data_IF_141004985033
#
_entry.id   IF_141004985033
#
_cell.length_a   1.000
_cell.length_b   1.000
_cell.length_c   1.000
_cell.angle_alpha   90.00
_cell.angle_beta   90.00
_cell.angle_gamma   90.00
#
_symmetry.space_group_name_H-M   'P 1'
#
loop_
_entity.id
_entity.type
_entity.pdbx_description
1 polymer ?
#
# COMPACT_ATOMS: atom_id res chain seq x y z
N UNK A 1 21.55 -12.42 16.26
CA UNK A 1 21.88 -13.11 16.91
C UNK A 1 22.81 -13.90 16.00
N UNK A 2 24.19 -14.24 16.06
CA UNK A 2 25.36 -14.83 15.71
C UNK A 2 24.89 -16.63 15.72
N UNK A 3 24.75 -17.27 14.36
CA UNK A 3 24.22 -18.92 14.90
C UNK A 3 22.80 -19.06 15.22
N UNK A 4 21.76 -18.14 15.31
CA UNK A 4 20.09 -18.43 15.45
C UNK A 4 20.19 -19.00 14.52
N UNK A 5 18.33 -20.18 14.71
CA UNK A 5 17.79 -20.33 13.79
C UNK A 5 17.59 -19.42 12.35
N UNK A 6 17.20 -18.10 12.87
CA UNK A 6 16.86 -17.02 11.91
C UNK A 6 18.14 -16.87 10.65
N UNK A 7 19.15 -16.68 11.39
CA UNK A 7 20.61 -16.74 10.41
C UNK A 7 20.48 -17.92 10.08
N UNK A 8 20.67 -19.15 10.30
CA UNK A 8 21.16 -20.75 9.59
C UNK A 8 19.59 -20.48 7.97
N UNK A 9 18.68 -20.32 9.15
CA UNK A 9 17.49 -20.27 7.40
C UNK A 9 17.83 -19.60 6.68
N UNK A 10 17.72 -18.28 6.85
CA UNK A 10 18.44 -17.49 5.38
C UNK A 10 19.83 -17.98 5.04
N UNK A 11 20.57 -18.38 5.74
CA UNK A 11 21.82 -19.09 5.09
C UNK A 11 21.60 -19.98 4.40
N UNK A 12 20.58 -20.64 4.37
CA UNK A 12 20.16 -21.92 3.74
C UNK A 12 19.37 -21.29 2.45
N UNK A 13 18.53 -20.85 2.64
CA UNK A 13 17.66 -20.07 1.67
C UNK A 13 18.66 -19.49 0.70
N UNK A 14 19.39 -18.89 0.74
CA UNK A 14 20.47 -18.54 -0.16
C UNK A 14 21.28 -19.15 -1.18
N UNK A 15 21.72 -20.21 -0.01
CA UNK A 15 22.40 -21.92 -0.59
C UNK A 15 21.59 -22.22 -1.50
N UNK A 16 20.53 -22.49 -1.44
CA UNK A 16 19.81 -23.03 -2.20
C UNK A 16 19.11 -22.17 -3.61
N UNK A 17 18.89 -20.91 -3.68
CA UNK A 17 18.62 -20.48 -4.29
C UNK A 17 20.27 -20.28 -5.15
N UNK A 18 21.37 -20.28 -4.94
CA UNK A 18 22.84 -20.25 -5.41
C UNK A 18 22.82 -21.72 -6.30
N UNK A 19 22.36 -22.58 -5.16
CA UNK A 19 22.78 -24.35 -6.14
C UNK A 19 21.43 -24.60 -7.72
N UNK A 20 20.51 -23.71 -7.57
CA UNK A 20 19.55 -23.58 -8.76
C UNK A 20 19.81 -22.49 -9.61
N UNK A 21 20.38 -21.33 -9.21
CA UNK A 21 21.41 -20.26 -10.18
C UNK A 21 22.01 -21.20 -10.71
N UNK A 22 23.03 -22.48 -10.46
CA UNK A 22 24.03 -22.82 -11.17
C UNK A 22 23.51 -24.10 -11.63
N UNK A 23 22.62 -24.76 -11.34
CA UNK A 23 22.26 -26.41 -11.77
C UNK A 23 21.40 -25.39 -13.32
N UNK A 24 20.57 -24.10 -13.67
CA UNK A 24 20.29 -24.07 -14.29
C UNK A 24 21.15 -23.06 -15.61
N UNK A 25 21.99 -22.59 -14.63
CA UNK A 25 23.22 -22.05 -15.62
C UNK A 25 24.02 -23.27 -16.56
N UNK A 26 24.16 -24.51 -15.69
CA UNK A 26 24.63 -25.36 -16.07
C UNK A 26 24.14 -25.99 -17.40
N UNK A 27 22.62 -26.25 -16.94
CA UNK A 27 21.46 -26.78 -18.30
C UNK A 27 21.99 -25.79 -19.34
N UNK A 28 21.38 -24.50 -19.54
CA UNK A 28 21.47 -23.57 -20.43
C UNK A 28 22.45 -23.33 -20.94
N UNK A 29 23.44 -23.63 -20.44
CA UNK A 29 25.23 -23.10 -21.09
C UNK A 29 26.36 -23.93 -21.11
N UNK A 30 25.55 -25.40 -21.00
CA UNK A 30 26.69 -26.80 -21.03
C UNK A 30 27.02 -27.04 -22.92
N UNK A 31 28.38 -26.98 -22.96
CA UNK A 31 28.35 -26.45 -24.36
C UNK A 31 28.83 -28.34 -25.21
N UNK A 32 28.75 -29.04 -24.48
CA UNK A 32 28.92 -30.58 -24.61
C UNK A 32 27.50 -31.04 -25.45
N UNK A 33 26.59 -30.68 -25.38
CA UNK A 33 25.32 -31.10 -25.65
C UNK A 33 25.25 -31.29 -27.35
N UNK A 34 24.41 -31.43 -27.88
CA UNK A 34 24.25 -31.63 -29.39
C UNK A 34 23.17 -30.08 -29.38
N UNK A 35 23.32 -29.25 -31.11
CA UNK A 35 22.42 -28.45 -30.94
C UNK A 35 20.83 -28.45 -31.24
N UNK A 36 20.64 -29.00 -31.68
CA UNK A 36 18.91 -29.69 -31.37
C UNK A 36 18.27 -29.83 -29.64
N UNK A 37 19.24 -30.82 -29.00
CA UNK A 37 19.30 -30.76 -27.60
C UNK A 37 19.12 -29.55 -26.47
N UNK A 38 20.06 -28.89 -26.76
CA UNK A 38 20.14 -27.32 -26.48
C UNK A 38 18.95 -26.87 -26.88
N UNK A 39 18.69 -26.38 -28.17
CA UNK A 39 17.38 -25.57 -28.40
C UNK A 39 15.97 -26.15 -27.51
N UNK A 40 16.13 -27.66 -27.24
CA UNK A 40 14.59 -27.90 -26.31
C UNK A 40 14.87 -27.69 -24.73
N UNK A 41 16.35 -27.10 -24.31
CA UNK A 41 16.49 -26.53 -23.11
C UNK A 41 16.46 -25.00 -22.60
N UNK A 42 16.74 -24.14 -24.31
CA UNK A 42 16.55 -22.95 -24.52
C UNK A 42 15.00 -21.67 -24.03
N UNK A 43 14.66 -22.80 -23.01
CA UNK A 43 13.21 -21.93 -22.58
C UNK A 43 13.72 -21.16 -21.66
N UNK A 44 13.98 -20.13 -21.91
CA UNK A 44 14.13 -18.50 -21.28
C UNK A 44 13.04 -17.97 -20.17
N UNK A 45 13.52 -18.50 -18.81
CA UNK A 45 13.11 -17.26 -17.90
C UNK A 45 13.75 -18.72 -16.55
N UNK A 46 14.82 -17.74 -15.69
CA UNK A 46 15.35 -18.51 -14.16
C UNK A 46 14.50 -18.54 -13.74
N UNK A 47 13.56 -19.18 -13.05
CA UNK A 47 12.23 -19.45 -12.80
C UNK A 47 12.02 -19.50 -11.14
N UNK A 48 13.63 -18.38 -10.33
CA UNK A 48 13.14 -18.52 -8.96
C UNK A 48 14.58 -16.81 -8.77
N UNK A 49 13.36 -16.02 -7.80
CA UNK A 49 14.04 -15.00 -7.67
C UNK A 49 15.00 -15.43 -6.43
N UNK A 50 15.70 -14.06 -7.15
CA UNK A 50 17.07 -13.85 -6.03
C UNK A 50 17.33 -13.63 -5.15
N UNK A 51 16.03 -13.26 -4.25
CA UNK A 51 15.15 -12.73 -3.30
C UNK A 51 16.41 -12.58 -2.22
N UNK A 52 16.51 -14.24 -2.11
CA UNK A 52 17.29 -14.42 -0.39
C UNK A 52 18.90 -14.48 -0.56
N UNK A 53 19.34 -14.93 -1.73
CA UNK A 53 20.83 -14.48 -1.94
C UNK A 53 21.05 -12.59 -1.74
N UNK A 54 20.49 -12.26 -2.24
CA UNK A 54 20.83 -10.45 -2.21
C UNK A 54 20.26 -10.17 -0.80
N UNK A 55 19.25 -10.57 -0.44
CA UNK A 55 18.61 -10.52 1.21
C UNK A 55 20.03 -10.82 2.13
N UNK A 56 20.82 -11.99 2.38
CA UNK A 56 21.85 -12.83 2.79
C UNK A 56 23.12 -11.96 2.53
N UNK A 57 23.73 -11.56 1.04
CA UNK A 57 25.02 -10.47 0.87
C UNK A 57 24.46 -8.87 1.90
N UNK A 58 23.13 -8.65 2.04
CA UNK A 58 23.35 -7.18 2.62
C UNK A 58 23.29 -7.78 4.47
N UNK A 59 23.11 -8.48 4.53
CA UNK A 59 23.23 -9.09 6.44
C UNK A 59 24.06 -9.53 6.79
N UNK A 60 24.92 -9.82 5.94
CA UNK A 60 26.45 -9.98 5.91
C UNK A 60 27.07 -9.00 5.98
N UNK A 61 26.74 -8.12 4.32
CA UNK A 61 27.62 -6.42 4.54
C UNK A 61 27.31 -5.61 6.34
N UNK A 62 26.28 -5.90 6.27
CA UNK A 62 25.47 -4.79 7.70
C UNK A 62 25.96 -5.52 9.19
N UNK A 63 26.24 -6.57 9.05
CA UNK A 63 27.07 -7.42 10.20
C UNK A 63 25.77 -7.97 11.43
N UNK A 64 25.91 -9.34 11.94
CA UNK A 64 24.73 -9.35 12.62
C UNK A 64 24.97 -9.30 14.26
N UNK A 65 23.84 -8.82 14.98
CA UNK A 65 23.59 -8.41 16.03
C UNK A 65 24.41 -9.81 16.96
N UNK A 66 24.95 -9.11 18.08
CA UNK A 66 25.04 -10.35 19.18
C UNK A 66 24.00 -10.56 20.20
N UNK A 67 23.26 -9.75 20.65
CA UNK A 67 22.04 -9.65 21.77
C UNK A 67 20.72 -8.88 20.98
N UNK A 68 19.63 -9.56 21.68
CA UNK A 68 19.03 -8.58 21.28
C UNK A 68 18.74 -7.30 21.85
N UNK A 69 18.99 -6.94 22.78
CA UNK A 69 19.52 -5.33 23.18
C UNK A 69 19.70 -4.76 22.22
N UNK A 70 21.14 -5.04 21.73
CA UNK A 70 21.84 -4.40 20.68
C UNK A 70 21.15 -4.90 19.71
N UNK A 71 20.52 -5.68 19.37
CA UNK A 71 19.65 -5.66 17.68
C UNK A 71 18.66 -4.17 17.43
N UNK A 72 18.17 -4.14 19.30
CA UNK A 72 16.57 -3.50 19.43
C UNK A 72 17.06 -1.88 19.47
N UNK A 73 18.27 -1.57 19.97
CA UNK A 73 19.39 -0.16 19.91
C UNK A 73 19.36 0.64 18.91
N UNK A 74 20.23 -0.72 17.85
CA UNK A 74 20.33 -0.06 16.33
C UNK A 74 19.27 -0.22 15.81
N UNK A 75 17.74 -0.82 15.80
CA UNK A 75 16.70 -0.45 15.50
C UNK A 75 16.04 1.03 15.42
N UNK A 76 16.64 1.26 16.69
CA UNK A 76 16.27 2.84 17.05
C UNK A 76 17.01 3.44 16.91
N UNK A 77 18.21 3.80 16.44
CA UNK A 77 19.41 4.30 15.70
C UNK A 77 18.84 4.63 14.15
N UNK A 78 17.69 3.97 14.00
CA UNK A 78 17.88 4.47 12.70
C UNK A 78 18.38 3.32 11.58
N UNK A 79 18.28 3.37 10.59
CA UNK A 79 19.21 2.53 9.44
C UNK A 79 19.41 1.05 9.87
N UNK A 80 18.60 0.10 10.42
CA UNK A 80 18.90 -1.07 11.28
C UNK A 80 17.44 -1.92 11.04
N UNK A 81 17.13 -3.24 10.75
CA UNK A 81 15.88 -3.63 10.54
C UNK A 81 16.46 -5.22 11.25
N UNK A 82 15.83 -5.78 12.31
CA UNK A 82 15.76 -6.65 12.75
C UNK A 82 14.82 -7.73 12.68
N UNK A 83 15.54 -8.95 12.31
CA UNK A 83 14.74 -10.26 11.94
C UNK A 83 14.74 -10.91 12.87
N UNK A 84 13.77 -11.70 13.32
CA UNK A 84 13.58 -12.27 14.67
C UNK A 84 12.65 -13.39 14.22
N UNK A 85 12.50 -14.02 15.54
CA UNK A 85 10.95 -14.82 16.43
C UNK A 85 9.59 -13.86 15.96
N UNK A 86 8.65 -14.07 15.52
CA UNK A 86 7.45 -13.10 15.51
C UNK A 86 7.19 -13.15 17.05
N UNK A 87 7.27 -14.07 17.63
CA UNK A 87 6.21 -13.71 19.09
C UNK A 87 7.26 -12.85 19.99
N UNK A 88 8.94 -12.91 19.67
CA UNK A 88 10.13 -12.05 20.24
C UNK A 88 9.69 -10.73 19.70
N UNK A 89 9.52 -10.66 18.46
CA UNK A 89 9.34 -8.92 17.86
C UNK A 89 8.33 -8.89 18.45
N UNK A 90 6.91 -9.38 18.07
CA UNK A 90 5.60 -8.83 19.07
C UNK A 90 5.55 -8.56 20.28
N UNK A 91 6.29 -9.26 21.26
CA UNK A 91 6.77 -8.65 22.60
C UNK A 91 7.86 -7.80 22.72
N UNK A 92 8.50 -7.29 22.19
CA UNK A 92 9.43 -5.86 21.73
C UNK A 92 8.00 -4.78 21.55
N UNK A 93 8.10 -5.04 20.66
CA UNK A 93 6.62 -3.53 20.07
C UNK A 93 5.54 -3.20 21.23
N UNK A 94 5.11 -4.60 22.06
CA UNK A 94 4.40 -4.15 23.33
C UNK A 94 4.69 -3.84 24.27
N UNK A 95 6.47 -3.94 24.33
CA UNK A 95 6.66 -3.31 25.72
C UNK A 95 7.91 -1.49 25.37
N UNK A 96 8.05 -1.61 24.04
CA UNK A 96 8.81 -0.43 23.66
C UNK A 96 7.89 0.17 22.13
N UNK A 97 7.66 1.55 22.56
CA UNK A 97 6.54 2.04 21.65
C UNK A 97 7.12 2.73 20.59
N UNK A 98 8.51 2.73 20.09
CA UNK A 98 9.69 2.78 18.97
C UNK A 98 10.13 2.37 18.09
N UNK A 99 9.12 1.04 18.42
CA UNK A 99 9.42 -0.11 17.33
C UNK A 99 7.99 -0.94 17.16
N UNK A 100 7.99 -0.86 15.92
CA UNK A 100 6.72 -1.21 15.12
C UNK A 100 6.74 -2.62 14.40
N UNK A 101 6.27 -3.55 14.02
CA UNK A 101 6.62 -4.50 13.06
C UNK A 101 5.90 -4.14 11.95
N UNK A 102 6.71 -4.44 10.48
CA UNK A 102 6.42 -4.40 9.56
C UNK A 102 6.10 -5.68 8.74
N UNK A 103 5.23 -5.77 7.61
CA UNK A 103 4.46 -6.97 6.97
C UNK A 103 3.94 -8.33 7.94
N UNK A 104 3.87 -9.12 7.11
CA UNK A 104 3.13 -10.52 7.62
C UNK A 104 4.39 -11.45 8.10
N UNK A 105 4.42 -12.31 8.65
CA UNK A 105 5.33 -13.52 9.13
C UNK A 105 5.31 -14.17 8.14
N UNK A 106 6.16 -14.06 7.34
CA UNK A 106 6.94 -15.08 5.90
C UNK A 106 6.71 -16.51 6.66
N UNK A 107 7.01 -16.81 7.67
CA UNK A 107 7.24 -18.21 8.48
C UNK A 107 6.65 -18.82 9.70
N UNK A 108 5.49 -18.95 9.31
CA UNK A 108 4.63 -19.64 10.83
C UNK A 108 5.51 -21.12 11.53
N UNK A 109 6.20 -20.69 12.21
CA UNK A 109 6.70 -21.81 13.20
C UNK A 109 5.69 -21.94 14.46
N UNK A 110 5.33 -23.28 14.41
CA UNK A 110 4.80 -23.79 15.63
C UNK A 110 5.22 -23.93 16.99
N UNK A 111 5.04 -23.79 18.53
CA UNK A 111 5.63 -24.27 19.14
C UNK A 111 5.59 -25.93 19.46
N UNK A 112 6.47 -26.74 19.84
CA UNK A 112 5.92 -27.78 20.40
C UNK A 112 7.19 -28.42 21.65
N UNK A 113 6.90 -29.13 22.62
CA UNK A 113 6.85 -29.94 23.16
C UNK A 113 7.55 -31.16 22.75
N UNK A 114 9.24 -31.14 22.95
CA UNK A 114 10.11 -32.24 22.90
C UNK A 114 10.04 -33.40 23.79
N UNK A 115 9.88 -34.60 23.37
CA UNK A 115 9.87 -35.39 24.35
C UNK A 115 11.43 -36.57 24.47
N UNK A 116 11.33 -37.20 24.78
CA UNK A 116 11.96 -38.54 23.94
C UNK A 116 11.77 -39.58 23.57
N UNK A 117 12.75 -40.05 22.16
CA UNK A 117 11.85 -40.84 21.77
C UNK A 117 11.19 -42.23 22.29
N UNK A 118 9.81 -42.90 21.88
CA UNK A 118 9.85 -44.57 22.75
C UNK A 118 8.89 -43.43 24.22
N UNK A 119 9.08 -42.12 24.41
CA UNK A 119 8.58 -41.99 25.86
C UNK A 119 6.97 -42.28 26.20
N UNK A 120 6.56 -42.62 27.29
CA UNK A 120 4.83 -42.91 27.13
C UNK A 120 4.02 -41.35 27.28
N UNK A 121 5.32 -40.38 27.61
CA UNK A 121 4.94 -39.06 27.82
C UNK A 121 4.36 -38.42 26.85
N UNK A 122 4.77 -38.32 25.89
CA UNK A 122 4.33 -38.12 24.39
C UNK A 122 2.85 -38.24 23.52
N UNK A 123 2.24 -39.55 24.17
CA UNK A 123 0.95 -39.84 24.08
C UNK A 123 0.21 -38.66 25.17
N UNK A 124 0.21 -39.02 26.34
CA UNK A 124 -0.38 -38.02 27.82
C UNK A 124 -0.08 -36.35 27.31
N UNK A 125 0.74 -36.17 26.61
CA UNK A 125 0.51 -34.15 26.42
C UNK A 125 -0.04 -34.09 25.30
N UNK A 126 -0.09 -34.84 24.08
CA UNK A 126 -0.91 -34.82 23.02
C UNK A 126 -2.40 -34.45 23.82
N UNK A 127 -2.79 -35.71 24.49
CA UNK A 127 -3.94 -35.91 24.60
C UNK A 127 -4.38 -34.91 25.66
N UNK A 128 -3.37 -34.08 26.17
CA UNK A 128 -3.63 -32.86 27.02
C UNK A 128 -3.51 -31.70 26.69
N UNK A 129 -2.87 -31.08 25.72
CA UNK A 129 -2.82 -30.09 24.64
C UNK A 129 -3.67 -30.01 23.74
N UNK A 130 -4.66 -31.37 23.49
CA UNK A 130 -6.13 -31.78 22.38
C UNK A 130 -6.82 -31.08 23.40
N UNK A 131 -6.83 -31.75 24.73
CA UNK A 131 -7.54 -31.41 25.44
C UNK A 131 -8.03 -30.25 25.86
N UNK A 132 -6.60 -28.84 26.30
CA UNK A 132 -7.12 -27.76 26.70
C UNK A 132 -7.44 -26.82 25.60
N UNK A 133 -7.17 -27.14 24.16
CA UNK A 133 -7.57 -26.60 22.81
C UNK A 133 -8.77 -26.72 22.41
N UNK A 134 -9.51 -27.46 22.86
CA UNK A 134 -10.69 -27.88 22.97
C UNK A 134 -11.59 -27.18 23.71
N UNK A 135 -10.87 -27.13 24.72
CA UNK A 135 -11.66 -26.09 26.62
C UNK A 135 -11.14 -25.08 25.81
N UNK A 136 -10.70 -24.56 24.83
CA UNK A 136 -10.30 -23.30 24.27
C UNK A 136 -9.27 -22.35 25.48
N UNK A 137 -8.67 -23.27 26.47
CA UNK A 137 -7.95 -22.62 27.77
C UNK A 137 -6.53 -21.97 27.21
N UNK A 138 -6.15 -22.25 25.86
CA UNK A 138 -4.66 -21.70 25.45
C UNK A 138 -5.65 -20.59 24.67
N UNK A 139 -6.42 -20.20 24.35
CA UNK A 139 -7.09 -18.51 23.91
C UNK A 139 -7.02 -18.22 25.00
N UNK A 140 -7.60 -18.11 26.17
CA UNK A 140 -7.42 -16.95 27.37
C UNK A 140 -6.19 -17.08 27.85
N UNK A 141 -5.16 -18.39 27.80
CA UNK A 141 -4.13 -17.79 28.36
C UNK A 141 -3.34 -16.77 27.06
N UNK A 142 -3.41 -17.12 25.80
CA UNK A 142 -2.30 -16.32 25.09
C UNK A 142 -3.31 -14.86 25.00
N UNK A 143 -4.38 -14.64 25.17
CA UNK A 143 -5.30 -12.95 25.74
C UNK A 143 -4.59 -12.76 26.99
N UNK A 144 -4.50 -13.72 28.15
CA UNK A 144 -4.25 -12.99 29.51
C UNK A 144 -2.47 -12.27 29.07
N UNK A 145 -2.17 -13.25 28.28
CA UNK A 145 -0.41 -12.69 28.32
C UNK A 145 -0.18 -11.83 27.16
N UNK A 146 -0.98 -11.49 26.01
CA UNK A 146 -0.79 -10.46 24.86
C UNK A 146 -1.69 -9.13 25.54
N UNK A 147 -3.05 -9.49 25.54
CA UNK A 147 -3.56 -8.55 25.55
C UNK A 147 -3.39 -7.83 27.35
N UNK A 148 -3.76 -8.55 28.28
CA UNK A 148 -3.93 -8.01 30.15
C UNK A 148 -2.20 -7.85 30.37
N UNK A 149 -1.32 -7.79 29.31
CA UNK A 149 -0.16 -8.00 30.08
C UNK A 149 0.43 -6.54 30.95
N UNK A 150 0.49 -6.36 32.33
CA UNK A 150 1.03 -5.68 33.00
C UNK A 150 2.37 -5.17 32.35
N UNK A 151 3.03 -5.21 31.10
CA UNK A 151 4.04 -4.68 31.14
C UNK A 151 4.09 -3.96 29.44
N UNK A 152 2.77 -4.52 28.86
CA UNK A 152 2.47 -3.70 28.07
C UNK A 152 2.21 -2.02 28.48
N UNK A 153 3.22 -1.42 27.38
CA UNK A 153 2.32 0.05 27.06
C UNK A 153 1.61 0.74 26.27
N UNK A 154 0.71 1.42 26.86
CA UNK A 154 0.00 2.17 26.12
C UNK A 154 0.73 3.15 24.97
N UNK A 155 1.27 2.27 23.72
CA UNK A 155 1.80 3.15 22.78
C UNK A 155 0.11 4.27 21.75
N UNK A 156 0.64 5.38 21.72
CA UNK A 156 -0.10 6.07 20.43
C UNK A 156 -0.38 5.07 18.74
N UNK A 157 -1.69 4.71 18.70
CA UNK A 157 -1.60 3.95 17.44
C UNK A 157 -1.45 4.91 16.14
N UNK A 158 -0.05 4.57 15.66
CA UNK A 158 0.10 5.80 14.44
C UNK A 158 -1.12 5.68 13.50
N UNK A 159 -1.36 4.09 13.31
CA UNK A 159 -2.63 3.94 12.76
C UNK A 159 -3.75 4.56 12.22
N UNK A 160 -3.63 5.03 13.65
CA UNK A 160 -5.60 5.56 13.75
C UNK A 160 -5.31 7.44 13.85
N UNK A 161 -4.16 7.53 13.17
CA UNK A 161 -3.78 8.68 12.82
C UNK A 161 -4.17 9.23 11.14
N UNK A 162 -4.16 7.97 10.65
CA UNK A 162 -4.42 7.83 9.23
C UNK A 162 -6.13 7.81 8.59
N UNK A 163 -6.51 7.18 9.05
CA UNK A 163 -8.27 6.81 9.08
C UNK A 163 -9.11 8.06 9.38
N UNK A 164 -8.85 9.17 9.52
CA UNK A 164 -9.89 10.26 9.67
C UNK A 164 -8.79 11.75 9.29
N UNK A 165 -9.55 12.47 8.33
CA UNK A 165 -8.90 13.95 8.16
C UNK A 165 -8.65 14.55 9.19
N UNK A 166 -7.47 14.44 9.59
CA UNK A 166 -7.53 15.24 11.02
C UNK A 166 -6.90 16.73 10.80
N UNK A 167 -7.57 17.51 11.77
CA UNK A 167 -7.71 19.19 11.36
C UNK A 167 -6.48 19.78 11.15
N UNK A 168 -5.06 18.95 11.30
CA UNK A 168 -3.46 19.42 11.48
C UNK A 168 -3.53 19.35 10.21
N UNK A 169 -4.25 18.00 9.12
CA UNK A 169 -3.35 18.16 7.67
C UNK A 169 -4.58 19.19 7.00
N UNK A 170 -5.79 19.63 7.73
CA UNK A 170 -6.37 20.29 6.62
C UNK A 170 -6.28 22.02 7.05
N UNK A 171 -5.71 22.34 8.17
CA UNK A 171 -5.71 24.09 8.52
C UNK A 171 -5.14 24.50 7.48
N UNK A 172 -4.02 24.05 6.36
CA UNK A 172 -3.45 25.00 4.86
C UNK A 172 -4.82 25.37 4.38
N UNK A 173 -5.83 24.79 4.35
CA UNK A 173 -6.98 25.05 4.23
C UNK A 173 -7.78 26.14 4.11
N UNK A 174 -7.86 26.10 5.83
CA UNK A 174 -8.63 26.93 6.58
C UNK A 174 -7.88 28.49 6.39
N UNK A 175 -6.79 28.64 6.49
CA UNK A 175 -5.46 29.47 6.50
C UNK A 175 -5.76 30.43 5.33
N UNK A 176 -5.72 29.35 4.22
CA UNK A 176 -5.76 30.44 2.64
C UNK A 176 -7.22 30.99 2.79
N UNK A 177 -8.61 30.65 3.16
CA UNK A 177 -9.38 31.20 3.06
C UNK A 177 -10.06 32.12 3.84
N UNK A 178 -9.33 32.18 5.33
CA UNK A 178 -9.41 33.08 5.83
C UNK A 178 -8.77 34.27 5.52
N UNK A 179 -7.23 34.01 5.04
CA UNK A 179 -6.13 35.19 4.77
C UNK A 179 -7.05 35.85 3.05
N UNK A 180 -7.80 35.17 2.79
CA UNK A 180 -8.78 35.28 1.18
C UNK A 180 -9.73 36.24 1.60
N UNK A 181 -10.36 35.87 2.60
CA UNK A 181 -11.35 36.83 2.72
C UNK A 181 -10.85 38.15 3.45
N UNK A 182 -10.20 38.22 4.43
CA UNK A 182 -9.21 39.07 5.06
C UNK A 182 -9.00 40.21 4.26
N UNK A 183 -8.24 39.55 3.16
CA UNK A 183 -7.70 41.06 1.93
C UNK A 183 -9.00 41.05 1.09
N UNK A 184 -10.00 40.59 1.02
CA UNK A 184 -11.18 40.33 0.35
C UNK A 184 -11.78 42.18 0.90
N UNK A 185 -11.84 41.79 2.31
CA UNK A 185 -12.67 42.97 2.81
C UNK A 185 -11.79 44.54 3.14
N UNK A 186 -10.22 44.55 2.93
CA UNK A 186 -9.23 45.29 2.81
C UNK A 186 -9.24 45.96 1.68
N UNK A 187 -9.51 45.08 0.69
CA UNK A 187 -9.71 45.80 -1.14
C UNK A 187 -11.42 46.50 -0.87
N UNK A 188 -12.13 46.01 -0.37
CA UNK A 188 -13.61 46.88 -0.30
C UNK A 188 -13.62 48.07 0.55
N UNK A 189 -12.74 47.90 1.31
CA UNK A 189 -12.92 49.15 2.67
C UNK A 189 -11.82 50.38 1.80
N UNK A 190 -10.88 49.85 0.82
CA UNK A 190 -10.24 50.87 0.27
C UNK A 190 -10.86 51.75 -1.01
N UNK A 191 -11.35 50.94 -1.58
CA UNK A 191 -12.03 50.57 -2.68
C UNK A 191 -13.50 52.13 -1.88
N UNK A 192 -14.52 51.93 -1.12
CA UNK A 192 -15.22 52.62 -0.48
C UNK A 192 -14.68 53.83 -0.20
N UNK A 193 -13.23 54.22 0.71
CA UNK A 193 -12.49 55.13 1.42
C UNK A 193 -12.28 55.51 0.06
N UNK A 194 -11.46 55.46 -1.28
CA UNK A 194 -11.33 55.86 -2.29
C UNK A 194 -12.46 56.97 -2.99
N UNK A 195 -13.73 55.51 -3.02
CA UNK A 195 -14.45 56.80 -3.85
C UNK A 195 -15.61 57.59 -2.96
N UNK A 196 -15.64 57.66 -1.54
CA UNK A 196 -15.80 58.60 -0.90
C UNK A 196 -15.05 59.73 -0.90
N UNK A 197 -13.70 59.91 -0.57
CA UNK A 197 -12.95 60.94 -0.56
C UNK A 197 -12.57 61.13 -2.33
N UNK A 198 -12.65 60.93 -3.43
CA UNK A 198 -12.52 61.57 -4.98
C UNK A 198 -14.24 62.11 -5.18
N UNK A 199 -14.61 63.31 -5.10
CA UNK A 199 -16.13 63.88 -5.93
C UNK A 199 -16.46 63.14 -7.41
N UNK A 200 -17.25 62.78 -7.21
CA UNK A 200 -17.70 62.40 -8.08
C UNK A 200 -17.31 62.75 -9.88
N UNK A 201 -16.43 61.73 -10.37
CA UNK A 201 -16.67 61.83 -11.94
C UNK A 201 -17.42 60.38 -12.46
N UNK A 202 -18.60 61.03 -12.67
CA UNK A 202 -19.31 60.14 -13.47
C UNK A 202 -18.80 59.70 -14.82
N UNK A 203 -19.11 58.33 -15.46
CA UNK A 203 -18.76 57.81 -16.33
C UNK A 203 -18.00 56.84 -16.47
N UNK A 204 -18.60 55.68 -16.68
CA UNK A 204 -18.48 54.52 -17.70
C UNK A 204 -19.44 53.54 -17.47
N UNK A 205 -20.58 53.59 -18.02
CA UNK A 205 -21.55 52.78 -18.70
C UNK A 205 -20.71 51.70 -18.98
N UNK A 206 -20.45 50.65 -18.67
CA UNK A 206 -20.22 49.35 -19.46
C UNK A 206 -21.53 48.91 -20.50
N UNK A 207 -21.37 49.53 -21.71
CA UNK A 207 -21.94 49.62 -22.83
C UNK A 207 -21.93 47.76 -23.34
N UNK A 208 -23.05 46.96 -23.14
CA UNK A 208 -22.68 45.32 -23.53
C UNK A 208 -22.90 45.85 -24.74
N UNK A 209 -22.63 45.73 -26.07
CA UNK A 209 -23.28 45.31 -27.22
C UNK A 209 -23.49 44.50 -27.56
N UNK A 210 -24.59 43.97 -26.97
CA UNK A 210 -25.82 42.95 -28.04
C UNK A 210 -25.42 42.99 -29.49
N UNK A 211 -24.60 42.34 -30.45
CA UNK A 211 -24.34 42.45 -31.48
C UNK A 211 -25.98 40.84 -32.16
N UNK A 212 -27.06 42.28 -32.23
CA UNK A 212 -27.77 41.47 -33.39
C UNK A 212 -28.05 41.87 -34.70
N UNK A 213 -26.65 41.24 -35.33
CA UNK A 213 -26.78 41.24 -36.68
C UNK A 213 -27.89 40.93 -37.80
N UNK A 214 -29.20 41.99 -37.44
CA UNK A 214 -29.99 41.79 -38.78
C UNK A 214 -29.45 42.04 -40.02
N UNK A 215 -29.08 41.14 -40.56
CA UNK A 215 -29.02 41.48 -42.37
C UNK A 215 -30.08 41.89 -42.67
N UNK A 216 -30.52 43.09 -43.32
CA UNK A 216 -31.31 43.89 -44.03
C UNK A 216 -30.74 43.85 -45.64
N UNK A 217 -32.02 42.71 -46.08
CA UNK A 217 -31.90 42.50 -47.41
C UNK A 217 -33.20 43.12 -48.23
N UNK A 218 -33.02 44.09 -49.47
CA UNK A 218 -33.77 44.92 -50.25
C UNK A 218 -34.67 43.89 -50.97
N UNK A 219 -36.07 44.50 -51.57
CA UNK A 219 -36.01 44.91 -52.70
C UNK A 219 -37.18 43.38 -52.89
N UNK A 220 -38.43 44.06 -53.36
CA UNK A 220 -39.46 43.62 -54.28
C UNK A 220 -40.13 42.03 -54.23
N UNK A 221 -41.18 41.57 -54.22
CA UNK A 221 -42.07 40.80 -54.91
C UNK A 221 -42.90 39.94 -54.07
N UNK A 222 -44.40 40.24 -54.31
CA UNK A 222 -45.80 39.71 -54.44
C UNK A 222 -45.43 38.21 -53.89
N UNK A 223 -47.05 38.06 -53.08
CA UNK A 223 -47.88 36.78 -53.19
C UNK A 223 -47.64 35.32 -52.25
N UNK A 224 -48.34 35.52 -51.36
CA UNK A 224 -49.01 34.01 -51.16
C UNK A 224 -48.79 32.73 -50.48
N UNK A 225 -49.31 32.62 -49.91
CA UNK A 225 -49.81 30.61 -49.84
C UNK A 225 -48.68 30.00 -48.89
N UNK A 226 -49.55 28.78 -48.12
CA UNK A 226 -49.48 28.04 -47.09
C UNK A 226 -48.62 26.91 -47.46
N UNK A 227 -47.85 25.74 -46.28
CA UNK A 227 -47.66 25.07 -46.36
C UNK A 227 -46.36 23.85 -45.72
N UNK A 228 -46.00 23.21 -45.20
CA UNK A 228 -46.05 21.33 -44.63
C UNK A 228 -44.47 21.60 -44.54
N UNK A 229 -44.11 20.56 -43.38
CA UNK A 229 -43.35 19.59 -43.18
C UNK A 229 -41.91 19.58 -43.54
N UNK A 230 -40.90 18.91 -43.05
CA UNK A 230 -40.05 17.96 -43.57
C UNK A 230 -38.75 18.14 -42.69
N UNK A 231 -38.66 16.76 -42.27
CA UNK A 231 -37.04 15.98 -41.58
C UNK A 231 -35.87 16.47 -43.00
N UNK A 232 -34.50 16.29 -41.94
CA UNK A 232 -33.22 15.58 -42.85
C UNK A 232 -32.06 16.61 -42.43
N UNK A 233 -31.48 15.80 -41.53
CA UNK A 233 -30.13 15.32 -41.56
C UNK A 233 -28.61 15.97 -42.06
N UNK A 234 -28.07 15.85 -41.48
CA UNK A 234 -26.12 15.74 -41.84
C UNK A 234 -25.46 16.73 -41.67
N UNK A 235 -24.35 16.48 -41.46
CA UNK A 235 -23.32 15.79 -41.15
C UNK A 235 -21.86 16.47 -40.06
N UNK A 236 -21.14 15.45 -39.48
CA UNK A 236 -19.81 15.80 -38.99
C UNK A 236 -18.90 17.04 -38.29
N UNK A 237 -19.23 16.74 -37.10
CA UNK A 237 -18.43 15.63 -36.32
C UNK A 237 -16.79 16.46 -36.88
N UNK A 238 -15.92 16.95 -35.68
CA UNK A 238 -14.81 16.16 -35.12
C UNK A 238 -13.68 17.05 -34.66
N UNK A 239 -13.01 16.98 -33.13
CA UNK A 239 -12.28 17.25 -32.63
C UNK A 239 -12.32 17.94 -31.76
N UNK A 240 -12.53 17.89 -30.02
CA UNK A 240 -12.23 17.53 -28.97
C UNK A 240 -11.36 16.36 -28.44
N UNK A 241 -10.27 16.64 -27.67
CA UNK A 241 -9.65 15.26 -26.83
C UNK A 241 -10.41 15.34 -25.44
N UNK A 242 -11.18 13.66 -25.43
CA UNK A 242 -11.27 13.33 -24.12
C UNK A 242 -10.34 12.92 -23.43
N UNK A 243 -10.44 13.84 -21.74
CA UNK A 243 -9.57 12.97 -20.36
C UNK A 243 -10.63 12.03 -19.93
N UNK A 244 -9.97 10.36 -20.48
CA UNK A 244 -10.40 8.90 -19.52
C UNK A 244 -10.09 9.24 -18.31
N UNK A 245 -10.74 8.87 -17.27
CA UNK A 245 -10.06 8.52 -16.16
C UNK A 245 -9.65 6.81 -16.07
N UNK A 246 -8.68 6.14 -15.94
CA UNK A 246 -7.99 5.27 -15.47
C UNK A 246 -9.02 4.00 -14.61
N UNK A 247 -9.09 3.01 -15.23
CA UNK A 247 -10.39 2.59 -13.92
C UNK A 247 -9.41 1.29 -13.68
N UNK A 248 -9.21 1.23 -12.23
CA UNK A 248 -7.85 0.02 -11.71
C UNK A 248 -8.95 -1.13 -11.87
N UNK A 249 -8.86 -2.18 -12.35
CA UNK A 249 -9.10 -3.47 -12.42
C UNK A 249 -8.67 -3.97 -10.94
N UNK A 250 -10.09 -4.16 -10.21
CA UNK A 250 -10.22 -5.12 -8.98
C UNK A 250 -10.02 -6.68 -9.45
N UNK A 251 -8.56 -7.21 -9.91
CA UNK A 251 -8.91 -8.63 -9.78
C UNK A 251 -8.77 -9.29 -8.34
N UNK A 252 -10.25 -9.54 -8.07
CA UNK A 252 -10.75 -10.60 -7.29
C UNK A 252 -11.29 -11.56 -8.31
N UNK A 253 -10.22 -12.54 -8.10
CA UNK A 253 -10.38 -13.34 -8.60
C UNK A 253 -9.76 -14.75 -7.53
N UNK A 254 -10.57 -15.64 -6.36
CA UNK A 254 -10.32 -17.00 -6.17
C UNK A 254 -11.10 -17.30 -5.53
N UNK A 255 -11.64 -17.94 -5.39
CA UNK A 255 -12.36 -19.69 -5.07
C UNK A 255 -12.70 -19.55 -3.08
N UNK A 256 -14.27 -19.48 -3.26
CA UNK A 256 -14.28 -20.67 -2.00
C UNK A 256 -14.05 -21.79 -1.97
N UNK A 257 -13.53 -22.71 -1.22
CA UNK A 257 -13.41 -23.97 -0.81
C UNK A 257 -14.01 -24.34 0.67
N UNK A 258 -14.92 -25.52 0.46
CA UNK A 258 -15.76 -25.95 1.87
C UNK A 258 -15.23 -26.60 2.63
N UNK A 259 -15.23 -26.70 3.73
CA UNK A 259 -14.47 -27.29 4.71
C UNK A 259 -15.13 -28.71 4.59
N UNK A 260 -15.20 -29.91 4.41
CA UNK A 260 -15.12 -30.79 4.47
C UNK A 260 -15.18 -31.29 5.65
N UNK A 261 -15.66 -31.48 7.01
CA UNK A 261 -15.13 -32.41 8.23
C UNK A 261 -14.98 -33.51 8.25
N UNK A 262 -14.02 -34.13 8.34
CA UNK A 262 -14.18 -35.53 8.66
C UNK A 262 -12.85 -35.98 9.46
N UNK A 263 -13.03 -35.94 10.52
CA UNK A 263 -12.48 -36.67 11.87
C UNK A 263 -13.00 -36.04 13.13
#
# INVERSE_FOLDING_TARGET
>A
MNGSTGLVYFKRMAEIEQKFYTIWKQMSLNDSLDAVQRAKLAVWDYPVSNKYTKLWETMTDTGFPNTLEDATTRVISGDFAYIGDAAENKFQTLTKCDLWEVGEEFSRKPFAFAVQEGSPLRNILSNAILKLLNQRKLETLKHKWWTNNKKKKTCPDIENESDGISIKNIGGVFLVIAVGTALSLICLAFEFYWYKYRPQQDGMRYNVKRNQSKASLTTSGTATTNLSNGNGSSLWANNAPDFVPEEETRNNGMVHFELNGQL
#
